data_IF_255524389090
#
_entry.id   IF_255524389090
#
_cell.length_a   1.000
_cell.length_b   1.000
_cell.length_c   1.000
_cell.angle_alpha   90.00
_cell.angle_beta   90.00
_cell.angle_gamma   90.00
#
_symmetry.space_group_name_H-M   'P 1'
#
loop_
_entity.id
_entity.type
_entity.pdbx_description
1 polymer ?
#
# COMPACT_ATOMS: atom_id res chain seq x y z
N UNK A 1 -3.87 -4.07 2.50
CA UNK A 1 -2.25 -3.47 1.79
C UNK A 1 -3.10 -3.16 0.63
N UNK A 2 -2.09 -2.22 -0.48
CA UNK A 2 -2.78 -1.36 -1.50
C UNK A 2 -1.55 -2.16 -3.25
N UNK A 3 -2.19 -1.75 -4.53
CA UNK A 3 -1.21 -2.01 -5.52
C UNK A 3 -1.73 -1.44 -6.34
N UNK A 4 -0.56 -0.34 -6.99
CA UNK A 4 -1.27 0.50 -8.17
C UNK A 4 -0.72 0.18 -9.51
N UNK A 5 -1.73 0.42 -10.23
CA UNK A 5 -1.28 0.07 -11.84
C UNK A 5 -0.92 1.47 -12.59
N UNK A 6 -1.36 2.21 -12.30
CA UNK A 6 -0.81 3.10 -13.22
C UNK A 6 -1.04 4.66 -12.45
N UNK A 7 0.06 5.61 -12.70
CA UNK A 7 0.52 6.85 -11.70
C UNK A 7 1.31 6.49 -10.69
N UNK A 8 1.39 7.27 -9.97
CA UNK A 8 1.88 6.93 -8.25
C UNK A 8 3.26 7.67 -8.45
N UNK A 9 3.48 8.87 -6.85
CA UNK A 9 4.48 9.56 -6.69
C UNK A 9 4.10 10.93 -6.39
N UNK A 10 2.44 11.15 -7.55
CA UNK A 10 1.87 12.33 -8.00
C UNK A 10 0.76 12.82 -6.64
N UNK A 11 1.06 12.10 -5.53
CA UNK A 11 0.75 12.25 -3.95
C UNK A 11 1.44 13.14 -3.30
N UNK A 12 3.17 13.52 -3.13
CA UNK A 12 3.55 13.76 -2.93
C UNK A 12 3.88 14.84 -2.67
N UNK A 13 4.20 15.98 -1.44
CA UNK A 13 3.93 17.64 -1.49
C UNK A 13 4.96 17.76 -2.28
N UNK A 14 5.66 17.43 -2.71
CA UNK A 14 7.16 18.03 -3.85
C UNK A 14 5.87 18.37 -5.19
N UNK A 15 5.71 16.81 -5.60
CA UNK A 15 4.86 16.86 -6.68
C UNK A 15 3.40 18.07 -6.95
N UNK A 16 2.53 18.05 -5.34
CA UNK A 16 1.56 18.78 -5.37
C UNK A 16 1.92 20.09 -5.20
N UNK A 17 3.03 19.97 -4.78
CA UNK A 17 3.93 21.98 -4.78
C UNK A 17 3.54 22.33 -6.14
N UNK A 18 4.31 21.58 -7.27
CA UNK A 18 4.69 22.01 -8.68
C UNK A 18 3.60 22.19 -9.35
N UNK A 19 2.68 20.91 -9.71
CA UNK A 19 1.39 20.54 -10.74
C UNK A 19 0.02 20.86 -9.86
N UNK A 20 0.09 21.10 -8.79
CA UNK A 20 -1.38 21.42 -7.86
C UNK A 20 -2.26 20.12 -7.56
N UNK A 21 -2.02 19.34 -8.78
CA UNK A 21 -3.08 17.89 -8.77
C UNK A 21 -2.37 16.78 -9.12
N UNK A 22 -2.56 15.25 -8.47
CA UNK A 22 -2.39 14.28 -9.04
C UNK A 22 -2.92 13.06 -9.08
N UNK A 23 -2.43 11.85 -9.26
CA UNK A 23 -3.99 10.70 -9.58
C UNK A 23 -3.24 9.41 -9.63
N UNK A 24 -3.75 8.43 -8.91
CA UNK A 24 -3.71 7.43 -9.15
C UNK A 24 -4.52 6.06 -9.56
N UNK A 25 -4.48 5.04 -10.50
CA UNK A 25 -5.35 3.89 -10.72
C UNK A 25 -4.26 2.68 -9.47
N UNK A 26 -5.35 2.54 -8.52
CA UNK A 26 -4.79 0.98 -7.19
C UNK A 26 -6.20 0.51 -7.34
N UNK A 27 -5.38 -0.67 -6.55
CA UNK A 27 -6.84 -1.25 -6.23
C UNK A 27 -6.21 -2.11 -4.65
N UNK A 28 -7.02 -2.40 -4.01
CA UNK A 28 -7.05 -3.28 -2.84
C UNK A 28 -7.21 -4.65 -3.04
N UNK A 29 -5.81 -5.71 -2.51
CA UNK A 29 -6.03 -6.96 -3.44
C UNK A 29 -6.36 -7.68 -1.79
N UNK A 30 -6.54 -9.33 -1.91
CA UNK A 30 -7.21 -9.85 -0.55
C UNK A 30 -5.98 -10.26 0.00
N UNK A 31 -4.82 -9.54 0.40
CA UNK A 31 -3.93 -9.64 1.15
C UNK A 31 -3.83 -8.74 2.44
N UNK A 32 -4.26 -9.20 3.34
CA UNK A 32 -4.60 -8.14 4.65
C UNK A 32 -3.33 -8.06 6.09
N UNK A 33 -3.72 -6.85 5.98
CA UNK A 33 -2.67 -6.52 7.91
C UNK A 33 -3.58 -6.76 8.92
N UNK A 34 -3.51 -7.11 10.10
CA UNK A 34 -4.37 -7.67 11.31
C UNK A 34 -4.16 -6.83 12.38
N UNK A 35 -5.19 -6.10 12.85
CA UNK A 35 -4.71 -5.72 14.19
C UNK A 35 -5.56 -6.09 15.40
N UNK A 36 -5.47 -6.65 16.55
CA UNK A 36 -6.14 -6.85 17.48
C UNK A 36 -5.58 -5.98 18.77
N UNK A 37 -6.47 -5.46 19.70
CA UNK A 37 -6.27 -4.69 20.72
C UNK A 37 -7.10 -5.41 21.88
N UNK A 38 -6.62 -5.64 23.00
CA UNK A 38 -7.99 -6.21 23.87
C UNK A 38 -6.72 -5.86 25.44
N UNK A 39 -7.73 -5.88 26.39
CA UNK A 39 -7.37 -5.71 27.66
C UNK A 39 -7.23 -7.25 28.47
N UNK A 40 -6.55 -7.47 29.74
CA UNK A 40 -6.61 -8.34 29.98
C UNK A 40 -7.95 -8.17 31.39
N UNK A 41 -8.70 -8.34 31.47
CA UNK A 41 -9.92 -7.59 32.19
C UNK A 41 -9.85 -9.27 33.40
N UNK A 42 -8.94 -9.93 33.65
CA UNK A 42 -9.09 -10.84 34.86
C UNK A 42 -7.10 -10.22 35.71
N UNK A 43 -6.38 -9.73 34.77
CA UNK A 43 -5.49 -9.04 35.90
C UNK A 43 -4.66 -9.95 36.04
N UNK A 44 -4.13 -11.31 35.79
CA UNK A 44 -3.59 -12.38 35.46
C UNK A 44 -1.93 -11.73 35.32
N UNK A 45 -1.16 -11.69 36.62
CA UNK A 45 0.66 -11.64 36.44
C UNK A 45 0.65 -10.18 36.04
N UNK A 46 -0.25 -9.19 36.70
CA UNK A 46 -0.43 -7.66 36.55
C UNK A 46 -0.10 -6.87 35.38
N UNK A 47 -0.50 -7.73 33.89
CA UNK A 47 -1.04 -7.77 32.64
C UNK A 47 -1.57 -6.66 32.77
N UNK A 48 -2.57 -6.20 33.18
CA UNK A 48 -3.71 -5.50 33.48
C UNK A 48 -2.76 -3.78 33.41
N UNK A 49 -1.86 -3.88 33.92
CA UNK A 49 -1.08 -2.82 34.44
C UNK A 49 0.11 -2.31 33.15
N UNK A 50 0.62 -3.18 32.28
CA UNK A 50 1.75 -3.62 31.21
C UNK A 50 1.20 -2.68 29.85
N UNK A 51 1.88 -2.47 28.95
CA UNK A 51 1.78 -2.45 27.44
C UNK A 51 2.52 -3.69 27.12
N UNK A 52 1.43 -4.69 26.02
CA UNK A 52 2.44 -5.86 25.64
C UNK A 52 2.01 -5.84 23.91
N UNK A 53 2.74 -5.53 23.38
CA UNK A 53 3.07 -5.28 22.02
C UNK A 53 3.75 -6.60 21.04
N UNK A 54 3.26 -7.49 20.22
CA UNK A 54 3.17 -8.73 19.51
C UNK A 54 3.56 -8.25 18.22
N UNK A 55 4.74 -8.42 17.71
CA UNK A 55 4.67 -8.50 16.06
C UNK A 55 6.08 -9.57 15.93
N UNK A 56 6.96 -9.17 15.19
CA UNK A 56 7.84 -9.79 14.81
C UNK A 56 8.70 -10.22 16.07
N UNK A 57 8.46 -9.32 17.11
CA UNK A 57 9.17 -9.80 18.56
C UNK A 57 7.68 -9.27 19.64
N UNK A 58 8.07 -9.76 20.78
CA UNK A 58 7.16 -9.65 22.08
C UNK A 58 7.66 -8.16 22.89
N UNK A 59 6.94 -7.29 23.13
CA UNK A 59 7.26 -6.57 24.37
C UNK A 59 6.49 -6.41 25.28
N UNK A 60 6.80 -6.32 26.40
CA UNK A 60 6.03 -6.02 28.04
C UNK A 60 7.09 -4.47 28.37
N UNK A 61 6.33 -3.96 28.71
CA UNK A 61 6.67 -2.33 29.22
C UNK A 61 5.17 -1.93 30.00
N UNK A 62 5.84 -0.90 31.15
CA UNK A 62 5.20 -0.38 31.98
C UNK A 62 4.72 1.44 31.62
N UNK A 63 5.00 1.78 30.56
CA UNK A 63 4.70 2.72 30.22
C UNK A 63 5.41 3.02 28.05
N UNK A 64 4.56 3.47 27.76
CA UNK A 64 4.07 3.93 26.36
C UNK A 64 5.27 4.02 25.99
N UNK A 65 5.86 5.18 26.38
CA UNK A 65 7.11 5.87 25.88
C UNK A 65 8.57 4.41 25.44
N UNK A 66 8.01 3.72 26.71
CA UNK A 66 8.91 2.03 26.00
C UNK A 66 8.62 0.99 25.13
N UNK A 67 7.92 1.69 24.35
CA UNK A 67 7.52 0.75 23.60
C UNK A 67 8.79 1.17 22.41
N UNK A 68 9.13 0.26 21.44
CA UNK A 68 9.74 -0.05 20.68
C UNK A 68 9.88 0.22 19.35
N UNK A 69 7.71 -0.58 18.97
CA UNK A 69 7.68 -0.03 17.84
C UNK A 69 6.91 1.33 17.78
N UNK A 70 7.76 2.26 16.75
CA UNK A 70 7.45 3.18 16.84
C UNK A 70 6.05 3.56 16.27
N UNK A 71 5.46 3.34 15.85
CA UNK A 71 3.99 2.95 15.53
C UNK A 71 2.81 2.81 16.11
N UNK A 72 2.89 1.80 16.58
CA UNK A 72 2.35 1.44 18.17
C UNK A 72 2.75 2.33 18.77
N UNK A 73 3.70 2.78 19.40
CA UNK A 73 3.80 4.10 20.50
C UNK A 73 3.58 5.17 20.56
N UNK A 74 3.24 5.41 18.48
CA UNK A 74 3.04 6.56 18.29
C UNK A 74 1.02 7.08 18.85
N UNK A 75 0.68 5.67 18.39
CA UNK A 75 -0.79 5.92 18.09
C UNK A 75 -1.73 5.41 19.32
N UNK A 76 -0.84 4.36 20.25
CA UNK A 76 -1.23 4.48 21.95
C UNK A 76 -1.11 5.53 22.70
N UNK A 77 -0.01 6.71 22.03
CA UNK A 77 0.25 8.14 23.10
C UNK A 77 -0.61 9.18 22.51
N UNK A 78 -0.85 9.51 21.08
CA UNK A 78 -1.46 10.19 20.93
C UNK A 78 -3.41 10.34 21.29
N UNK A 79 -3.72 8.41 20.76
CA UNK A 79 -4.81 8.32 21.65
C UNK A 79 -5.41 8.09 23.23
N UNK A 80 -4.09 8.55 24.17
CA UNK A 80 -4.26 8.11 25.66
C UNK A 80 -4.54 7.24 25.95
N UNK A 81 -4.06 5.85 25.78
CA UNK A 81 -4.70 4.68 25.52
C UNK A 81 -4.16 3.85 27.17
N UNK A 82 -4.79 3.38 28.01
CA UNK A 82 -4.28 2.75 28.83
C UNK A 82 -3.99 1.25 28.60
N UNK A 83 -3.30 0.77 29.82
CA UNK A 83 -2.13 -0.32 29.28
C UNK A 83 -3.35 -1.56 28.37
N UNK A 84 -2.54 -2.26 27.62
CA UNK A 84 -3.49 -3.25 26.77
C UNK A 84 -2.81 -4.12 25.93
N UNK A 85 -2.99 -4.84 25.44
CA UNK A 85 -2.29 -5.91 24.71
C UNK A 85 -2.19 -5.57 22.95
N UNK A 86 -1.84 -4.97 22.30
CA UNK A 86 -1.88 -4.93 21.08
C UNK A 86 -0.88 -6.07 19.65
N UNK A 87 -1.51 -6.63 19.00
CA UNK A 87 -1.06 -7.76 18.22
C UNK A 87 -1.40 -7.61 16.60
N UNK A 88 -0.40 -7.26 15.96
CA UNK A 88 0.06 -7.00 14.34
C UNK A 88 0.58 -8.64 13.88
N UNK A 89 -0.11 -8.86 13.24
CA UNK A 89 0.16 -9.79 12.13
C UNK A 89 -0.18 -9.64 10.62
N UNK A 90 -0.20 -10.08 9.54
CA UNK A 90 -0.13 -10.22 8.24
C UNK A 90 0.26 -11.37 7.27
N UNK A 91 -0.85 -11.20 5.96
CA UNK A 91 -0.64 -12.46 5.14
C UNK A 91 1.06 -12.64 4.61
N UNK A 92 1.08 -11.39 4.34
CA UNK A 92 2.67 -10.77 3.93
C UNK A 92 3.36 -10.54 5.09
N UNK A 93 4.83 -10.50 4.57
CA UNK A 93 6.27 -9.70 5.32
C UNK A 93 5.76 -8.65 5.01
N UNK A 94 6.65 -7.97 6.13
CA UNK A 94 6.38 -5.87 6.33
C UNK A 94 7.24 -5.16 5.69
N UNK A 95 8.46 -5.58 5.30
CA UNK A 95 9.64 -4.82 5.47
C UNK A 95 9.63 -5.16 3.77
N UNK A 96 9.53 -3.96 3.04
CA UNK A 96 10.25 -3.87 1.75
C UNK A 96 9.15 -4.39 0.56
N UNK A 97 8.37 -5.16 0.97
CA UNK A 97 7.39 -5.73 -0.15
C UNK A 97 6.94 -4.34 -1.24
N UNK A 98 6.95 -3.18 -1.21
CA UNK A 98 6.42 -2.72 -2.01
C UNK A 98 4.15 -2.45 -1.72
N UNK A 99 3.91 -2.89 -1.36
CA UNK A 99 2.32 -2.92 -1.11
C UNK A 99 2.01 -2.15 -0.31
N UNK A 100 2.67 -0.91 0.31
CA UNK A 100 1.97 -0.45 1.84
C UNK A 100 2.08 -1.14 2.75
N UNK A 101 2.31 -2.07 3.13
CA UNK A 101 2.16 -2.55 4.37
C UNK A 101 2.58 -1.71 5.48
N UNK A 102 3.43 -1.23 5.67
CA UNK A 102 3.43 -0.17 6.64
C UNK A 102 1.65 0.95 7.32
N UNK A 103 1.86 1.14 5.75
CA UNK A 103 0.17 1.96 5.69
C UNK A 103 -1.03 1.59 6.07
N UNK A 104 -0.94 0.45 5.51
CA UNK A 104 -1.88 -0.66 5.96
C UNK A 104 -1.87 -1.04 7.67
N UNK A 105 -1.01 -1.32 8.17
CA UNK A 105 -0.84 -1.48 9.70
C UNK A 105 -1.62 -0.07 10.20
N UNK A 106 -0.72 0.91 9.95
CA UNK A 106 -1.41 2.45 10.24
C UNK A 106 -3.09 2.91 10.13
N UNK A 107 -3.34 2.16 9.25
CA UNK A 107 -4.80 2.73 9.35
C UNK A 107 -5.61 1.43 10.44
N UNK A 108 -4.85 -0.10 9.89
CA UNK A 108 -5.68 -1.41 10.74
C UNK A 108 -5.22 -0.55 12.18
N UNK A 109 -4.71 -0.04 13.24
CA UNK A 109 -4.16 0.06 14.22
C UNK A 109 -5.14 1.49 14.43
N UNK A 110 -5.05 2.41 13.76
CA UNK A 110 -6.23 3.51 14.03
C UNK A 110 -7.57 3.39 14.00
N UNK A 111 -8.13 2.40 13.22
CA UNK A 111 -9.26 1.91 13.21
C UNK A 111 -9.57 0.71 14.34
N UNK A 112 -8.75 -0.12 14.54
CA UNK A 112 -9.12 -0.91 15.72
C UNK A 112 -8.98 0.05 17.33
N UNK A 113 -8.02 1.36 17.30
CA UNK A 113 -8.04 2.18 18.78
C UNK A 113 -9.57 2.54 18.49
N UNK A 114 -9.88 3.36 17.46
CA UNK A 114 -11.12 4.16 17.77
C UNK A 114 -12.50 2.86 18.33
N UNK A 115 -12.49 1.60 17.12
CA UNK A 115 -13.25 0.96 17.67
C UNK A 115 -13.14 0.27 19.44
N UNK A 116 -11.61 0.04 19.93
CA UNK A 116 -11.44 0.11 21.43
C UNK A 116 -11.71 1.09 22.53
N UNK A 117 -12.27 2.15 21.55
CA UNK A 117 -12.68 3.36 22.08
C UNK A 117 -14.29 3.88 22.48
N UNK A 118 -15.20 2.56 21.88
CA UNK A 118 -16.49 2.30 21.02
C UNK A 118 -16.75 4.15 20.61
N UNK A 119 -15.65 4.42 19.24
CA UNK A 119 -15.53 5.54 18.63
C UNK A 119 -15.64 4.96 17.15
N UNK A 120 -17.19 5.31 16.06
CA UNK A 120 -17.36 4.56 14.97
C UNK A 120 -16.69 5.94 14.48
N UNK A 121 -15.99 5.20 13.05
CA UNK A 121 -15.29 6.38 12.10
C UNK A 121 -15.68 5.57 10.70
N UNK A 122 -15.13 6.60 9.67
CA UNK A 122 -15.49 6.22 8.23
C UNK A 122 -14.49 5.55 8.33
N UNK A 123 -14.20 5.34 6.42
CA UNK A 123 -12.92 4.59 6.01
C UNK A 123 -11.62 5.75 6.01
N UNK A 124 -12.45 6.83 5.45
CA UNK A 124 -12.08 8.45 5.33
C UNK A 124 -11.42 8.90 6.07
N UNK A 125 -11.86 8.99 7.10
CA UNK A 125 -11.55 9.70 8.81
C UNK A 125 -10.43 8.78 9.14
N UNK A 126 -11.08 7.56 9.05
CA UNK A 126 -9.42 6.61 9.58
C UNK A 126 -8.49 7.05 8.88
N UNK A 127 -8.82 7.33 7.39
CA UNK A 127 -7.27 7.11 6.51
C UNK A 127 -6.74 8.52 6.61
N UNK A 128 -7.21 9.45 7.20
CA UNK A 128 -7.20 11.02 7.74
C UNK A 128 -6.10 11.02 8.69
N UNK A 129 -6.65 9.88 9.74
CA UNK A 129 -5.91 9.96 11.15
C UNK A 129 -4.92 8.86 11.36
N UNK A 130 -4.77 8.09 10.29
CA UNK A 130 -3.59 7.06 10.08
C UNK A 130 -2.46 7.67 8.91
N UNK A 131 -2.66 8.53 8.57
CA UNK A 131 -1.21 9.75 7.76
C UNK A 131 -0.77 10.33 8.44
N UNK A 132 -2.10 11.41 9.04
CA UNK A 132 -1.36 12.53 10.46
C UNK A 132 -0.53 11.66 11.46
N UNK A 133 -0.46 10.56 11.41
CA UNK A 133 0.11 9.64 12.44
C UNK A 133 1.30 9.21 11.94
N UNK A 134 1.37 8.65 10.73
CA UNK A 134 2.46 7.76 9.78
C UNK A 134 3.02 9.37 9.40
N UNK A 135 2.63 10.26 9.33
CA UNK A 135 3.16 11.94 8.69
C UNK A 135 4.60 12.19 9.88
N UNK A 136 3.95 11.86 11.26
CA UNK A 136 4.99 12.16 12.54
C UNK A 136 6.02 10.91 11.87
N UNK A 137 6.32 10.39 11.60
CA UNK A 137 7.27 9.02 11.87
C UNK A 137 7.93 9.02 10.18
N UNK A 138 7.20 9.60 8.79
CA UNK A 138 7.61 9.67 7.58
C UNK A 138 7.26 10.83 7.34
N UNK A 139 7.85 12.08 7.52
CA UNK A 139 7.36 13.41 6.93
C UNK A 139 7.74 13.45 5.29
N UNK A 140 8.24 12.62 4.39
CA UNK A 140 7.75 11.97 3.40
C UNK A 140 6.61 11.70 2.66
N UNK A 141 5.96 11.37 3.67
CA UNK A 141 4.97 10.54 3.00
C UNK A 141 3.88 10.83 2.23
N UNK A 142 3.43 10.58 1.41
CA UNK A 142 2.23 11.26 0.98
C UNK A 142 0.68 10.34 0.93
N UNK A 143 -0.57 10.79 0.51
CA UNK A 143 -1.48 9.87 0.47
C UNK A 143 -1.91 8.82 0.00
N UNK A 144 -1.47 8.73 -0.95
CA UNK A 144 -1.32 7.26 -1.90
C UNK A 144 -1.57 5.95 -1.05
N UNK A 145 -0.70 5.91 -0.05
CA UNK A 145 -0.33 4.64 0.86
C UNK A 145 -1.36 3.97 1.60
N UNK A 146 -1.94 5.23 2.45
CA UNK A 146 -2.77 5.38 3.31
C UNK A 146 -4.22 5.37 3.00
N UNK A 147 -4.67 5.95 1.92
CA UNK A 147 -5.53 5.79 1.86
C UNK A 147 -6.36 5.26 0.68
N UNK A 148 -5.51 4.52 -0.23
CA UNK A 148 -5.06 3.11 -0.74
C UNK A 148 -5.75 2.30 -0.35
N UNK A 149 -5.03 2.00 1.19
CA UNK A 149 -4.98 0.52 2.21
C UNK A 149 -6.82 1.17 3.41
N UNK A 150 -7.00 2.13 3.24
CA UNK A 150 -8.13 2.51 3.95
C UNK A 150 -9.45 2.18 3.14
N UNK A 151 -9.50 2.69 1.86
CA UNK A 151 -10.44 2.57 1.19
C UNK A 151 -10.30 1.17 0.42
N UNK A 152 -11.67 0.06 -0.21
CA UNK A 152 -11.10 -0.72 -0.84
C UNK A 152 -11.67 -0.94 -2.31
N UNK A 153 -11.50 -1.64 -2.83
CA UNK A 153 -11.70 -1.58 -3.97
C UNK A 153 -10.74 -1.55 -5.02
N UNK A 154 -11.22 -0.98 -6.27
CA UNK A 154 -10.40 -0.27 -7.76
C UNK A 154 -10.62 0.70 -8.24
N UNK A 155 -10.35 1.34 -7.75
CA UNK A 155 -10.48 2.96 -8.07
C UNK A 155 -9.31 3.65 -8.64
N UNK A 156 -10.16 4.88 -9.54
CA UNK A 156 -9.31 6.29 -9.25
C UNK A 156 -8.94 6.94 -7.83
N UNK A 157 -7.94 7.38 -7.85
CA UNK A 157 -7.55 8.23 -6.76
C UNK A 157 -6.85 9.36 -7.41
N UNK A 158 -7.31 10.78 -7.00
CA UNK A 158 -6.84 12.43 -6.98
C UNK A 158 -6.54 12.97 -5.94
N UNK A 159 -5.54 13.21 -6.00
CA UNK A 159 -4.69 14.10 -5.13
C UNK A 159 -4.62 15.72 -5.79
N UNK A 160 -4.95 16.65 -4.38
CA UNK A 160 -5.09 18.35 -4.75
C UNK A 160 -4.55 18.97 -3.76
N UNK A 161 -3.53 19.74 -4.23
CA UNK A 161 -3.08 20.23 -3.10
C UNK A 161 -3.97 21.40 -2.07
N UNK A 162 -3.41 21.03 -0.66
CA UNK A 162 -4.28 21.65 0.22
C UNK A 162 -5.45 20.91 0.70
N UNK A 163 -5.90 20.14 0.07
CA UNK A 163 -7.04 18.90 0.67
C UNK A 163 -6.71 17.88 1.50
N UNK A 164 -7.65 17.87 2.47
CA UNK A 164 -7.00 16.71 3.26
C UNK A 164 -7.27 15.63 3.25
N UNK A 165 -8.45 15.45 2.00
CA UNK A 165 -8.95 13.96 1.81
C UNK A 165 -8.72 13.97 0.11
N UNK A 166 -8.15 12.25 -0.34
CA UNK A 166 -8.50 12.99 -1.58
C UNK A 166 -9.84 11.88 -2.32
N UNK A 167 -9.98 12.39 -3.67
CA UNK A 167 -11.43 11.94 -4.20
C UNK A 167 -11.08 10.53 -4.52
N UNK A 168 -11.93 9.55 -4.73
CA UNK A 168 -12.05 8.71 -5.25
C UNK A 168 -13.20 8.42 -6.69
N UNK A 169 -13.06 7.60 -7.20
CA UNK A 169 -13.77 7.24 -8.64
C UNK A 169 -13.45 5.71 -8.82
N UNK A 170 -14.35 4.64 -8.27
CA UNK A 170 -14.32 3.67 -8.60
C UNK A 170 -14.80 2.92 -9.71
N UNK A 171 -13.87 2.00 -10.20
CA UNK A 171 -13.29 1.28 -12.09
C UNK A 171 -14.50 0.28 -11.87
N UNK A 172 -15.02 0.09 -12.97
CA UNK A 172 -15.77 -1.33 -13.39
C UNK A 172 -14.38 -2.62 -13.46
N UNK A 173 -14.40 -3.49 -12.87
CA UNK A 173 -13.49 -4.72 -12.67
C UNK A 173 -14.08 -6.10 -13.62
N UNK A 174 -14.82 -5.40 -14.55
CA UNK A 174 -14.93 -6.73 -15.65
C UNK A 174 -13.97 -6.74 -16.15
N UNK A 175 -12.45 -5.91 -16.55
CA UNK A 175 -11.32 -6.20 -16.72
C UNK A 175 -10.84 -7.72 -15.65
N UNK A 176 -10.90 -8.31 -15.00
CA UNK A 176 -10.48 -9.07 -14.52
C UNK A 176 -11.12 -10.57 -14.83
N UNK A 177 -12.02 -9.96 -15.45
CA UNK A 177 -12.85 -11.82 -16.15
C UNK A 177 -11.81 -12.06 -17.22
N UNK A 178 -11.08 -11.46 -17.98
CA UNK A 178 -10.25 -11.01 -18.90
C UNK A 178 -8.44 -11.89 -18.80
N UNK A 179 -8.35 -11.56 -17.37
CA UNK A 179 -6.66 -11.52 -17.08
C UNK A 179 -6.77 -11.35 -15.66
N UNK A 180 -6.00 -12.85 -15.19
CA UNK A 180 -5.47 -13.43 -13.60
C UNK A 180 -4.09 -12.74 -12.98
N UNK A 181 -4.31 -12.16 -12.01
CA UNK A 181 -3.37 -11.31 -11.67
C UNK A 181 -2.57 -12.04 -10.22
N UNK A 182 -1.44 -11.68 -10.56
CA UNK A 182 -0.40 -12.70 -9.65
C UNK A 182 0.90 -11.59 -9.17
N UNK A 183 1.25 -12.02 -8.05
CA UNK A 183 2.07 -11.50 -7.48
C UNK A 183 3.75 -12.69 -7.37
N UNK A 184 4.98 -11.65 -7.42
CA UNK A 184 6.08 -12.33 -7.82
C UNK A 184 6.92 -12.37 -6.78
N UNK A 185 7.59 -12.78 -5.81
CA UNK A 185 8.17 -12.74 -4.91
C UNK A 185 9.67 -11.93 -5.24
N UNK A 186 10.18 -10.93 -5.49
CA UNK A 186 11.54 -10.82 -5.91
C UNK A 186 12.89 -11.62 -5.53
N UNK A 187 13.25 -11.90 -3.84
CA UNK A 187 13.88 -12.51 -2.94
C UNK A 187 14.34 -11.17 -2.37
N UNK A 188 13.99 -10.07 -2.71
CA UNK A 188 14.99 -8.69 -2.53
C UNK A 188 14.21 -8.10 -1.15
N UNK A 189 14.68 -7.44 -0.59
CA UNK A 189 13.81 -6.68 0.22
C UNK A 189 14.36 -5.06 0.56
N UNK A 190 14.17 -4.08 0.43
CA UNK A 190 14.75 -2.68 0.76
C UNK A 190 13.91 -1.90 1.44
N UNK A 191 14.25 -0.89 2.05
CA UNK A 191 13.93 0.42 2.76
C UNK A 191 12.91 1.52 1.64
N UNK A 192 12.08 1.84 1.94
CA UNK A 192 10.81 2.48 1.28
C UNK A 192 11.42 3.83 1.40
N UNK A 193 11.94 4.21 2.60
CA UNK A 193 12.35 5.82 3.27
C UNK A 193 14.01 5.97 2.24
N UNK A 194 15.19 4.70 1.87
CA UNK A 194 16.19 5.42 1.52
C UNK A 194 15.64 5.55 -0.38
N UNK A 195 14.17 4.70 -0.64
CA UNK A 195 14.56 4.81 -1.84
C UNK A 195 13.49 6.04 -2.10
N UNK A 196 12.43 6.73 -1.47
CA UNK A 196 11.80 8.33 -1.35
C UNK A 196 12.40 9.23 -1.55
N UNK A 197 13.99 8.80 -0.91
CA UNK A 197 15.02 10.56 -0.62
C UNK A 197 15.27 9.99 -1.97
N UNK A 198 15.62 9.14 -2.83
CA UNK A 198 15.99 9.39 -4.13
C UNK A 198 14.77 10.11 -5.17
N UNK A 199 14.40 9.53 -4.72
CA UNK A 199 13.08 9.92 -6.10
C UNK A 199 13.54 11.82 -6.18
N UNK A 200 13.56 11.48 -7.95
CA UNK A 200 13.84 13.10 -7.70
C UNK A 200 12.31 13.52 -9.27
N UNK A 201 11.46 14.57 -8.04
CA UNK A 201 10.43 14.58 -9.21
C UNK A 201 10.71 15.32 -10.41
N UNK A 202 10.68 14.05 -11.54
CA UNK A 202 11.02 15.15 -12.75
C UNK A 202 10.54 16.45 -13.64
N UNK A 203 10.95 16.91 -14.21
CA UNK A 203 10.32 18.40 -14.58
C UNK A 203 8.87 18.10 -15.65
N UNK A 204 9.38 17.04 -16.66
CA UNK A 204 7.80 16.64 -17.29
C UNK A 204 7.25 15.24 -16.44
N UNK A 205 5.69 15.22 -15.82
CA UNK A 205 4.91 14.58 -15.96
C UNK A 205 4.34 13.81 -16.66
N UNK A 206 5.31 12.41 -17.05
CA UNK A 206 4.85 11.52 -17.95
C UNK A 206 4.39 10.46 -16.85
N UNK A 207 4.01 10.22 -15.64
CA UNK A 207 3.25 9.45 -15.42
C UNK A 207 1.83 9.64 -14.86
N UNK A 208 1.22 10.31 -14.52
CA UNK A 208 0.10 11.13 -14.34
C UNK A 208 -0.75 11.78 -15.50
N UNK A 209 -0.09 11.85 -16.57
CA UNK A 209 -1.52 11.84 -17.83
C UNK A 209 -1.66 10.24 -18.28
N UNK A 210 -1.10 9.49 -17.82
CA UNK A 210 -1.20 8.05 -18.10
C UNK A 210 -2.46 7.12 -17.59
N UNK A 211 -3.16 8.01 -16.53
CA UNK A 211 -4.20 7.91 -15.45
C UNK A 211 -4.98 7.95 -15.95
N UNK A 212 -5.58 9.25 -16.93
CA UNK A 212 -6.19 9.70 -17.18
C UNK A 212 -6.93 9.06 -19.07
N UNK A 213 -5.77 8.70 -19.29
CA UNK A 213 -6.07 7.53 -20.80
C UNK A 213 -6.52 6.37 -20.05
N UNK A 214 -5.91 5.48 -19.11
CA UNK A 214 -6.09 4.36 -18.51
C UNK A 214 -7.49 4.04 -17.91
N UNK A 215 -7.84 5.09 -17.12
CA UNK A 215 -9.43 5.74 -17.10
C UNK A 215 -10.32 5.19 -18.05
N UNK A 216 -9.96 5.79 -19.21
CA UNK A 216 -10.55 5.69 -20.38
C UNK A 216 -10.69 4.14 -20.93
N UNK A 217 -9.70 3.56 -20.96
CA UNK A 217 -9.27 2.50 -21.58
C UNK A 217 -10.11 1.66 -20.80
N UNK A 218 -10.28 1.69 -19.28
CA UNK A 218 -11.05 0.67 -18.80
C UNK A 218 -12.90 1.16 -19.07
N UNK A 219 -12.96 2.61 -19.19
CA UNK A 219 -14.52 2.96 -19.05
C UNK A 219 -14.76 2.46 -20.82
N UNK A 220 -14.07 2.33 -21.55
CA UNK A 220 -14.10 1.93 -23.19
C UNK A 220 -14.27 0.10 -23.18
N UNK A 221 -13.94 -0.04 -22.43
CA UNK A 221 -13.61 -1.97 -22.60
C UNK A 221 -12.98 -2.11 -23.21
N UNK A 222 -11.63 -1.32 -23.46
CA UNK A 222 -10.42 -1.64 -24.01
C UNK A 222 -8.84 -2.11 -23.11
N UNK A 223 -9.35 -3.39 -22.66
CA UNK A 223 -8.79 -3.69 -21.65
C UNK A 223 -7.23 -4.53 -22.17
N UNK A 224 -6.93 -4.41 -23.37
CA UNK A 224 -5.38 -4.75 -23.87
C UNK A 224 -4.74 -3.17 -23.77
N UNK A 225 -5.47 -2.17 -24.31
CA UNK A 225 -5.03 -1.02 -24.31
C UNK A 225 -4.84 -0.67 -22.41
N UNK A 226 -5.38 -0.82 -22.11
CA UNK A 226 -5.06 -0.39 -20.29
C UNK A 226 -4.32 -1.54 -20.24
N UNK A 227 -3.58 -2.95 -20.22
CA UNK A 227 -2.50 -3.63 -20.06
C UNK A 227 -1.45 -2.46 -20.55
N UNK A 228 -1.15 -2.00 -21.69
CA UNK A 228 -0.21 -2.06 -22.71
C UNK A 228 -0.30 -0.15 -21.83
N UNK A 229 -0.79 0.54 -21.08
CA UNK A 229 -0.20 1.66 -19.93
C UNK A 229 0.10 1.32 -19.13
N UNK A 230 -0.18 0.27 -18.68
CA UNK A 230 0.68 -0.40 -17.54
C UNK A 230 2.52 -0.63 -17.68
N UNK A 231 2.05 -1.28 -19.16
CA UNK A 231 3.95 -1.91 -19.43
C UNK A 231 4.58 -0.15 -19.71
N UNK A 232 3.85 0.31 -20.45
CA UNK A 232 4.20 2.10 -20.66
C UNK A 232 4.38 2.28 -19.37
N UNK A 233 3.60 2.82 -18.10
CA UNK A 233 4.30 3.71 -16.93
C UNK A 233 5.07 2.55 -16.53
N UNK A 234 5.50 1.48 -16.27
CA UNK A 234 6.48 0.60 -16.35
C UNK A 234 7.99 1.22 -16.75
N UNK A 235 7.88 1.35 -18.35
CA UNK A 235 9.00 1.36 -18.69
C UNK A 235 9.57 3.22 -18.08
N UNK A 236 8.89 3.92 -18.24
CA UNK A 236 8.69 5.38 -18.04
C UNK A 236 9.30 5.60 -16.46
N UNK A 237 8.92 4.48 -15.62
CA UNK A 237 9.40 4.80 -14.14
C UNK A 237 10.64 4.03 -14.11
N UNK A 238 11.44 3.38 -14.81
CA UNK A 238 12.44 2.74 -14.81
C UNK A 238 13.35 3.85 -15.45
N UNK A 239 13.27 4.69 -16.62
CA UNK A 239 13.94 5.89 -16.89
C UNK A 239 13.95 7.17 -16.19
N UNK A 240 12.58 7.41 -15.39
CA UNK A 240 12.94 8.64 -14.56
C UNK A 240 13.53 8.20 -13.21
N UNK A 241 13.53 6.81 -12.63
CA UNK A 241 14.09 6.57 -11.04
C UNK A 241 15.14 5.50 -11.61
N UNK A 242 16.42 6.52 -11.94
CA UNK A 242 17.59 5.69 -11.96
C UNK A 242 17.90 4.57 -10.11
N UNK A 243 17.76 4.46 -9.48
CA UNK A 243 17.11 3.71 -8.37
C UNK A 243 16.21 2.63 -8.62
N UNK A 244 15.51 2.29 -9.49
CA UNK A 244 14.36 1.80 -9.17
C UNK A 244 14.48 0.35 -9.82
N UNK A 245 15.63 -0.14 -10.71
CA UNK A 245 16.37 -1.22 -10.85
C UNK A 245 17.48 -1.05 -10.90
N UNK A 246 18.47 -0.99 -9.61
CA UNK A 246 19.82 -0.79 -10.07
C UNK A 246 20.35 -2.68 -9.83
N UNK A 247 19.31 -3.39 -9.06
CA UNK A 247 20.02 -4.89 -8.95
C UNK A 247 20.12 -5.74 -10.36
N UNK A 248 20.86 -6.52 -10.78
CA UNK A 248 21.26 -7.04 -11.86
C UNK A 248 19.82 -7.71 -12.00
N UNK A 249 19.97 -8.76 -10.70
CA UNK A 249 18.83 -9.88 -10.65
C UNK A 249 17.76 -9.67 -10.73
N UNK A 250 16.67 -7.70 -10.09
CA UNK A 250 15.60 -7.59 -10.27
C UNK A 250 15.41 -7.29 -12.23
N UNK A 251 16.59 -6.70 -12.79
CA UNK A 251 16.77 -6.55 -14.57
C UNK A 251 16.53 -7.56 -15.36
N UNK A 252 17.16 -9.00 -14.41
CA UNK A 252 17.00 -10.26 -15.22
C UNK A 252 15.37 -11.08 -14.80
N UNK A 253 14.78 -10.87 -13.65
CA UNK A 253 13.42 -11.55 -13.11
C UNK A 253 12.61 -10.82 -14.27
N UNK A 254 12.54 -9.30 -14.63
CA UNK A 254 11.84 -8.04 -14.99
C UNK A 254 11.83 -8.75 -16.52
N UNK A 255 13.40 -9.13 -17.31
CA UNK A 255 13.08 -9.85 -18.66
C UNK A 255 12.35 -11.49 -18.29
N UNK A 256 12.81 -12.01 -17.72
CA UNK A 256 12.25 -13.37 -17.75
C UNK A 256 10.61 -13.07 -17.16
N UNK A 257 10.30 -12.82 -16.42
CA UNK A 257 8.81 -12.16 -16.50
C UNK A 257 8.14 -11.77 -17.77
N UNK A 258 8.56 -11.01 -18.11
CA UNK A 258 7.61 -10.46 -19.35
C UNK A 258 7.98 -10.87 -20.75
N UNK A 259 8.83 -12.38 -20.88
CA UNK A 259 9.07 -13.49 -21.94
C UNK A 259 8.11 -14.71 -21.40
N UNK A 260 7.41 -14.69 -19.88
CA UNK A 260 6.72 -15.80 -19.97
C UNK A 260 5.63 -16.02 -20.98
N UNK A 261 4.80 -17.19 -21.17
CA UNK A 261 3.53 -16.99 -22.42
C UNK A 261 2.63 -17.00 -21.52
N UNK A 262 2.00 -15.79 -22.68
CA UNK A 262 0.37 -15.22 -22.18
C UNK A 262 0.81 -13.95 -21.15
N UNK A 263 2.03 -13.50 -20.81
CA UNK A 263 2.13 -12.64 -19.78
C UNK A 263 1.96 -11.73 -20.62
N UNK A 264 0.59 -10.31 -20.19
CA UNK A 264 0.26 -9.29 -20.57
C UNK A 264 0.74 -7.97 -20.41
N UNK A 265 1.17 -8.06 -19.37
CA UNK A 265 1.94 -7.05 -18.64
C UNK A 265 2.41 -7.54 -17.46
N UNK A 266 3.67 -6.51 -16.72
CA UNK A 266 4.42 -7.19 -15.42
C UNK A 266 4.77 -4.95 -15.21
N UNK A 267 4.58 -5.54 -13.88
CA UNK A 267 5.29 -3.88 -13.06
C UNK A 267 6.24 -4.42 -11.63
N UNK A 268 7.23 -3.61 -11.31
CA UNK A 268 7.55 -3.83 -10.18
C UNK A 268 6.92 -2.67 -9.24
N UNK A 269 6.01 -3.61 -7.72
CA UNK A 269 5.33 -2.80 -6.71
C UNK A 269 6.07 -1.76 -6.05
N UNK A 270 5.43 -0.88 -5.47
CA UNK A 270 5.98 0.53 -4.63
C UNK A 270 7.09 1.04 -5.58
N UNK A 271 8.11 1.83 -4.63
CA UNK A 271 9.19 2.59 -5.84
C UNK A 271 10.21 1.58 -6.52
N UNK A 272 10.42 0.48 -6.15
CA UNK A 272 11.15 0.13 -7.15
C UNK A 272 12.42 -0.86 -6.39
N UNK A 273 13.19 -1.75 -6.65
CA UNK A 273 14.32 -1.70 -6.17
C UNK A 273 13.66 -3.06 -5.58
N UNK A 274 13.08 -3.80 -5.41
CA UNK A 274 12.70 -4.66 -4.54
C UNK A 274 11.32 -5.04 -4.37
N UNK A 275 11.05 -5.83 -3.54
CA UNK A 275 9.57 -6.59 -3.41
C UNK A 275 8.94 -7.24 -4.42
N UNK A 276 7.45 -7.06 -4.64
CA UNK A 276 6.77 -7.77 -5.42
C UNK A 276 6.94 -7.49 -6.72
N UNK A 277 6.67 -8.06 -7.92
CA UNK A 277 6.33 -8.17 -8.84
C UNK A 277 4.78 -8.42 -9.46
N UNK A 278 3.72 -7.34 -9.94
CA UNK A 278 2.21 -7.50 -9.92
C UNK A 278 2.44 -8.20 -11.62
N UNK A 279 1.87 -9.31 -11.98
CA UNK A 279 1.87 -9.76 -13.14
C UNK A 279 0.25 -10.14 -14.14
N UNK A 280 0.52 -9.56 -14.80
CA UNK A 280 -0.81 -10.34 -15.39
C UNK A 280 -0.49 -11.38 -16.77
N UNK A 281 -1.42 -12.02 -16.17
CA UNK A 281 -1.93 -12.96 -17.65
C UNK A 281 -3.16 -13.37 -17.87
N UNK A 282 -3.03 -14.05 -19.67
CA UNK A 282 -4.12 -14.21 -20.34
C UNK A 282 -5.40 -15.44 -18.77
N UNK A 283 -6.49 -15.02 -18.82
CA UNK A 283 -7.19 -16.08 -18.52
C UNK A 283 -7.49 -17.49 -18.11
N UNK A 284 -6.75 -17.73 -17.09
CA UNK A 284 -6.62 -19.78 -17.26
C UNK A 284 -5.20 -19.97 -17.46
N UNK A 285 -4.57 -19.36 -17.80
CA UNK A 285 -2.91 -19.31 -18.36
C UNK A 285 -2.55 -20.22 -16.88
N UNK A 286 -1.83 -21.41 -17.36
CA UNK A 286 -0.66 -21.92 -16.35
C UNK A 286 0.37 -21.14 -16.44
N UNK A 287 0.60 -20.82 -14.98
CA UNK A 287 1.96 -20.05 -14.51
C UNK A 287 2.92 -21.20 -13.69
N UNK A 288 4.35 -20.69 -13.65
CA UNK A 288 5.46 -21.25 -13.12
C UNK A 288 4.69 -20.97 -11.27
N UNK A 289 6.11 -21.93 -10.98
CA UNK A 289 5.77 -22.15 -9.79
C UNK A 289 6.28 -20.32 -8.95
N UNK A 290 6.08 -20.08 -7.76
CA UNK A 290 6.60 -19.16 -7.31
C UNK A 290 5.44 -17.87 -7.68
N UNK A 291 4.38 -17.53 -7.94
CA UNK A 291 3.50 -16.96 -8.53
C UNK A 291 2.34 -17.52 -8.05
N UNK A 292 2.02 -16.27 -6.84
CA UNK A 292 0.29 -16.26 -6.13
C UNK A 292 -0.21 -15.04 -6.70
N UNK A 293 -1.45 -16.28 -7.10
CA UNK A 293 -2.68 -15.72 -7.59
C UNK A 293 -3.04 -14.52 -6.74
N UNK A 294 -3.70 -13.34 -7.03
CA UNK A 294 -4.29 -12.20 -6.00
C UNK A 294 -5.60 -11.96 -6.61
N UNK A 295 -6.63 -11.23 -5.71
CA UNK A 295 -7.92 -10.90 -6.35
C UNK A 295 -7.95 -9.63 -5.67
N UNK A 296 -8.95 -8.32 -6.48
CA UNK A 296 -9.57 -7.29 -5.52
C UNK A 296 -10.33 -7.52 -3.81
N UNK A 297 -9.95 -6.71 -2.77
CA UNK A 297 -11.31 -7.20 -1.95
C UNK A 297 -11.53 -5.80 -2.02
N UNK A 298 -13.25 -5.94 -2.11
CA UNK A 298 -14.04 -4.77 -2.02
C UNK A 298 -14.05 -4.30 -0.61
N UNK A 299 -13.44 -4.72 0.06
CA UNK A 299 -13.59 -3.79 1.40
C UNK A 299 -12.01 -3.23 1.22
N UNK A 300 -11.94 -1.65 2.33
CA UNK A 300 -10.57 -1.36 3.13
C UNK A 300 -10.57 -2.14 4.20
N UNK A 301 -10.10 -0.72 5.24
CA UNK A 301 -10.24 -1.04 6.85
C UNK A 301 -11.41 -1.70 7.27
N UNK A 302 -11.40 -2.46 7.86
CA UNK A 302 -13.10 -3.28 8.76
C UNK A 302 -12.57 -3.47 9.67
N UNK A 303 -13.69 -3.92 10.97
CA UNK A 303 -13.45 -4.59 11.83
C UNK A 303 -13.93 -5.98 11.18
N UNK A 304 -13.49 -7.11 12.06
CA UNK A 304 -13.63 -8.67 11.62
C UNK A 304 -14.46 -9.15 12.79
N UNK A 305 -14.93 -9.00 13.58
CA UNK A 305 -15.30 -9.66 14.65
C UNK A 305 -16.29 -8.71 15.55
#
# INVERSE_FOLDING_TARGET
>A
VRISFVGGGSDLDVYLNRHNAGSVISFTPDLYTYVSIYKDVLGRNNLDKKYIVNYSIREEVNRIDQIQNDLVRLCLKENNTKPCSVHLTSDIFSHGSGLAVSSSYSCALTYALNEFKNTEISEIECGRQAHDLEKQINPLLGMQDIFGCCVGGFKKIEFVKGEDYPKYTFLPTEIFNHFDMYLYYTGITRSSTEVLKSVVCPEEDVLNPLVGEAEKMILTQNYYGFMDLIRIGWQEKKKMSKGAMTNKLLVELDTWISSLHNCVASKLCGAGNGGFFLVFFEKGTEVPDGFRKISISKSGVRRLI
#
